data_IF_312768542809
#
_entry.id   IF_312768542809
#
_cell.length_a   1.000
_cell.length_b   1.000
_cell.length_c   1.000
_cell.angle_alpha   90.00
_cell.angle_beta   90.00
_cell.angle_gamma   90.00
#
_symmetry.space_group_name_H-M   'P 1'
#
loop_
_entity.id
_entity.type
_entity.pdbx_description
1 polymer ?
#
# COMPACT_ATOMS: atom_id res chain seq x y z
N UNK A 1 38.95 28.33 -11.69
CA UNK A 1 38.38 28.67 -10.68
C UNK A 1 36.90 29.07 -11.24
N UNK A 2 36.03 28.25 -11.46
CA UNK A 2 34.53 28.98 -12.22
C UNK A 2 34.38 29.94 -10.77
N UNK A 3 34.02 31.27 -11.16
CA UNK A 3 33.74 32.04 -9.86
C UNK A 3 32.03 31.68 -10.15
N UNK A 4 30.93 31.29 -9.20
CA UNK A 4 30.15 31.40 -8.37
C UNK A 4 29.35 32.71 -8.95
N UNK A 5 28.27 33.13 -9.84
CA UNK A 5 28.45 34.25 -9.47
C UNK A 5 27.37 34.32 -8.37
N UNK A 6 27.07 35.46 -7.71
CA UNK A 6 26.73 35.77 -6.58
C UNK A 6 24.98 36.06 -7.04
N UNK A 7 24.52 34.39 -6.39
CA UNK A 7 22.96 34.11 -6.96
C UNK A 7 22.04 34.67 -5.72
N UNK A 8 21.80 36.28 -6.28
CA UNK A 8 20.66 37.02 -5.45
C UNK A 8 18.82 37.05 -5.98
N UNK A 9 18.68 35.73 -6.05
CA UNK A 9 17.45 35.31 -5.89
C UNK A 9 16.60 35.06 -4.58
N UNK A 10 15.65 35.70 -4.08
CA UNK A 10 14.59 35.32 -3.11
C UNK A 10 13.54 34.21 -3.22
N UNK A 11 13.33 33.34 -1.78
CA UNK A 11 12.80 32.02 -2.30
C UNK A 11 11.48 32.33 -3.23
N UNK A 12 10.99 32.82 -3.50
CA UNK A 12 9.90 33.36 -3.78
C UNK A 12 10.10 33.29 -5.38
N UNK A 13 11.13 33.94 -5.87
CA UNK A 13 11.70 33.76 -7.40
C UNK A 13 11.81 32.39 -7.72
N UNK A 14 12.62 31.55 -6.53
CA UNK A 14 13.34 30.22 -6.82
C UNK A 14 12.07 29.57 -6.71
N UNK A 15 11.16 29.46 -5.67
CA UNK A 15 9.80 28.88 -6.29
C UNK A 15 9.00 29.03 -7.45
N UNK A 16 9.22 30.06 -8.14
CA UNK A 16 8.07 30.50 -9.34
C UNK A 16 9.28 29.51 -10.58
N UNK A 17 10.46 29.92 -10.27
CA UNK A 17 11.15 29.13 -11.67
C UNK A 17 11.32 27.65 -11.32
N UNK A 18 10.73 27.13 -10.20
CA UNK A 18 11.05 25.51 -10.09
C UNK A 18 9.84 24.83 -10.53
N UNK A 19 8.54 25.93 -10.54
CA UNK A 19 7.41 25.72 -10.58
C UNK A 19 6.87 25.70 -12.21
N UNK A 20 7.47 27.06 -12.88
CA UNK A 20 7.55 27.20 -14.80
C UNK A 20 8.56 25.99 -15.11
N UNK A 21 9.56 25.49 -14.82
CA UNK A 21 9.81 24.44 -15.28
C UNK A 21 9.87 23.05 -15.25
N UNK A 22 9.24 22.95 -13.76
CA UNK A 22 8.14 21.32 -13.88
C UNK A 22 7.23 21.90 -14.74
N UNK A 23 6.00 22.56 -15.00
CA UNK A 23 4.99 22.75 -15.80
C UNK A 23 5.77 22.68 -17.24
N UNK A 24 6.82 23.14 -17.95
CA UNK A 24 7.60 23.08 -18.95
C UNK A 24 7.94 21.68 -19.19
N UNK A 25 8.34 20.69 -18.11
CA UNK A 25 8.50 19.57 -18.28
C UNK A 25 9.72 19.18 -17.86
N UNK A 26 11.22 20.47 -18.47
CA UNK A 26 12.07 20.36 -19.01
C UNK A 26 13.08 20.01 -17.05
N UNK A 27 12.88 18.85 -16.97
CA UNK A 27 13.42 18.29 -15.56
C UNK A 27 15.23 18.40 -15.52
N UNK A 28 15.59 18.41 -16.65
CA UNK A 28 17.54 18.30 -16.64
C UNK A 28 17.59 19.82 -16.25
N UNK A 29 16.97 20.45 -17.03
CA UNK A 29 16.99 22.02 -16.76
C UNK A 29 17.00 22.27 -15.22
N UNK A 30 16.31 21.76 -14.49
CA UNK A 30 15.24 22.13 -13.45
C UNK A 30 16.53 21.14 -12.14
N UNK A 31 17.00 20.09 -12.65
CA UNK A 31 18.24 19.80 -12.37
C UNK A 31 19.23 20.08 -11.96
N UNK A 32 19.76 20.75 -12.99
CA UNK A 32 20.93 22.01 -13.10
C UNK A 32 20.59 23.15 -12.59
N UNK A 33 19.55 23.57 -12.48
CA UNK A 33 19.11 25.24 -11.40
C UNK A 33 18.77 24.80 -9.86
N UNK A 34 18.60 23.69 -9.72
CA UNK A 34 18.52 23.20 -8.21
C UNK A 34 20.16 23.11 -7.68
N UNK A 35 20.76 22.44 -8.87
CA UNK A 35 21.99 22.23 -7.92
C UNK A 35 22.80 23.62 -8.11
N UNK A 36 22.36 24.34 -8.71
CA UNK A 36 23.07 25.87 -8.86
C UNK A 36 23.06 26.84 -7.41
N UNK A 37 21.93 26.11 -6.80
CA UNK A 37 21.25 26.67 -5.71
C UNK A 37 22.14 27.15 -4.50
N UNK A 38 22.20 27.99 -3.81
CA UNK A 38 22.89 28.37 -2.38
C UNK A 38 22.46 27.36 -1.38
N UNK A 39 23.59 26.73 -0.27
CA UNK A 39 23.45 26.02 0.48
C UNK A 39 22.41 26.83 1.74
N UNK A 40 21.76 27.32 1.62
CA UNK A 40 20.52 28.05 2.24
C UNK A 40 19.48 26.80 2.56
N UNK A 41 19.71 26.59 4.21
CA UNK A 41 18.52 25.40 4.51
C UNK A 41 17.15 26.00 4.57
N UNK A 42 17.05 27.71 4.59
CA UNK A 42 15.77 27.73 4.31
C UNK A 42 15.03 27.98 3.30
N UNK A 43 16.08 27.59 2.08
CA UNK A 43 15.72 27.99 0.19
C UNK A 43 15.56 26.03 0.19
N UNK A 44 15.71 25.38 0.87
CA UNK A 44 15.74 24.15 0.86
C UNK A 44 14.71 23.62 1.21
N UNK A 45 14.06 24.00 2.43
CA UNK A 45 12.38 23.88 3.21
C UNK A 45 11.59 24.22 1.85
N UNK A 46 11.72 25.09 1.27
CA UNK A 46 10.61 25.53 0.67
C UNK A 46 9.95 24.76 -0.18
N UNK A 47 8.66 24.41 0.02
CA UNK A 47 7.80 23.19 -0.67
C UNK A 47 8.17 23.41 -2.06
N UNK A 48 8.37 24.17 -3.20
CA UNK A 48 8.23 23.99 -4.38
C UNK A 48 9.02 23.67 -4.57
N UNK A 49 10.74 23.83 -4.25
CA UNK A 49 11.94 23.47 -3.93
C UNK A 49 11.91 21.66 -3.72
N UNK A 50 11.43 21.31 -2.74
CA UNK A 50 11.02 20.17 -2.46
C UNK A 50 10.18 19.45 -3.40
N UNK A 51 9.29 19.66 -3.95
CA UNK A 51 8.84 19.23 -5.04
C UNK A 51 9.60 19.10 -6.45
N UNK A 52 10.51 19.99 -6.73
CA UNK A 52 11.21 20.09 -7.61
C UNK A 52 12.19 19.01 -7.56
N UNK A 53 13.03 18.91 -6.27
CA UNK A 53 14.00 17.97 -5.79
C UNK A 53 13.31 16.27 -6.05
N UNK A 54 11.47 16.07 -5.69
CA UNK A 54 11.14 15.18 -5.83
C UNK A 54 10.98 14.67 -7.19
N UNK A 55 10.52 15.55 -8.04
CA UNK A 55 10.27 15.23 -9.29
C UNK A 55 11.69 14.64 -10.20
N UNK A 56 12.93 15.69 -10.25
CA UNK A 56 13.97 15.04 -10.80
C UNK A 56 14.88 14.12 -9.93
N UNK A 57 14.32 13.83 -8.85
CA UNK A 57 15.27 12.48 -8.11
C UNK A 57 14.10 11.21 -9.05
N UNK A 58 12.97 11.45 -9.31
CA UNK A 58 11.85 10.60 -10.55
C UNK A 58 12.27 10.37 -11.33
N UNK A 59 12.70 11.66 -11.97
CA UNK A 59 13.46 11.40 -13.77
C UNK A 59 14.44 10.97 -13.20
N UNK A 60 15.61 10.77 -12.69
CA UNK A 60 17.28 10.19 -12.63
C UNK A 60 16.43 8.74 -12.29
N UNK A 61 15.68 8.24 -11.93
CA UNK A 61 15.72 7.04 -11.09
C UNK A 61 16.21 6.81 -9.89
N UNK A 62 15.74 7.90 -9.06
CA UNK A 62 16.61 7.89 -7.35
C UNK A 62 15.85 8.09 -6.55
N UNK A 63 14.55 7.06 -6.88
CA UNK A 63 13.72 6.65 -6.15
C UNK A 63 13.50 6.77 -4.17
N UNK A 64 15.05 6.51 -3.68
CA UNK A 64 15.71 6.46 -2.63
C UNK A 64 15.41 7.91 -2.00
N UNK A 65 16.16 8.78 -2.65
CA UNK A 65 16.10 10.27 -2.27
C UNK A 65 14.28 10.87 -2.51
N UNK A 66 13.54 10.24 -3.59
CA UNK A 66 12.20 10.66 -3.60
C UNK A 66 11.98 10.49 -2.07
N UNK A 67 11.80 9.29 -2.10
CA UNK A 67 11.12 8.62 -0.70
C UNK A 67 11.36 9.61 0.47
N UNK A 68 12.86 9.70 0.87
CA UNK A 68 13.46 10.38 2.31
C UNK A 68 12.62 11.71 1.84
N UNK A 69 12.44 12.31 0.64
CA UNK A 69 11.83 14.37 0.44
C UNK A 69 10.41 13.97 1.02
N UNK A 70 9.73 13.13 0.50
CA UNK A 70 8.17 12.75 0.80
C UNK A 70 8.26 12.56 2.28
N UNK A 71 9.10 11.35 2.79
CA UNK A 71 8.76 11.29 4.03
C UNK A 71 9.07 12.50 5.16
N UNK A 72 10.06 13.15 4.72
CA UNK A 72 10.24 13.98 5.96
C UNK A 72 10.36 15.77 5.93
N UNK A 73 9.29 15.70 5.22
CA UNK A 73 8.57 16.85 5.07
C UNK A 73 7.36 17.30 5.41
N UNK A 74 6.67 18.02 5.59
CA UNK A 74 4.87 18.00 5.41
C UNK A 74 4.79 18.98 4.34
N UNK A 75 4.34 18.75 3.77
CA UNK A 75 3.04 19.16 2.36
C UNK A 75 2.04 20.24 2.50
N UNK A 76 1.88 21.01 1.60
CA UNK A 76 0.62 21.17 1.59
C UNK A 76 -0.18 20.78 0.78
N UNK A 77 -1.77 20.93 0.77
CA UNK A 77 -2.84 19.97 0.33
C UNK A 77 -2.78 19.97 -1.05
N UNK A 78 -2.11 21.12 -1.58
CA UNK A 78 -2.34 21.63 -3.36
C UNK A 78 -1.24 20.94 -3.83
N UNK A 79 -0.08 20.38 -3.38
CA UNK A 79 1.20 19.69 -3.58
C UNK A 79 0.73 18.27 -3.42
N UNK A 80 -0.13 17.83 -2.57
CA UNK A 80 -0.33 16.63 -2.25
C UNK A 80 -0.45 15.46 -3.25
N UNK A 81 -1.62 16.02 -4.49
CA UNK A 81 -1.79 15.01 -5.64
C UNK A 81 -0.81 15.32 -6.62
N UNK A 82 0.54 15.84 -6.71
CA UNK A 82 1.17 15.46 -7.33
C UNK A 82 2.26 14.62 -6.59
N UNK A 83 2.53 14.86 -5.60
CA UNK A 83 3.66 13.84 -4.41
C UNK A 83 3.03 12.84 -4.48
N UNK A 84 1.61 12.37 -3.97
CA UNK A 84 1.20 11.03 -4.32
C UNK A 84 0.89 10.26 -5.81
N UNK A 85 1.20 11.13 -6.61
CA UNK A 85 1.51 10.24 -8.12
C UNK A 85 3.13 9.90 -8.49
N UNK A 86 3.51 10.70 -7.86
CA UNK A 86 5.32 10.18 -8.33
C UNK A 86 5.88 9.16 -6.85
N UNK A 87 4.92 9.48 -5.62
CA UNK A 87 5.26 8.18 -4.70
C UNK A 87 4.65 6.59 -5.57
N UNK A 88 3.16 6.78 -5.83
CA UNK A 88 3.05 5.65 -6.73
C UNK A 88 3.78 5.19 -7.75
N UNK A 89 4.00 6.18 -8.33
CA UNK A 89 4.64 5.64 -9.82
C UNK A 89 5.93 4.99 -9.78
N UNK A 90 6.95 5.76 -8.32
CA UNK A 90 8.22 5.15 -8.33
C UNK A 90 7.62 3.69 -7.72
N UNK A 91 7.34 3.42 -7.07
CA UNK A 91 6.68 1.99 -6.73
C UNK A 91 6.30 0.91 -7.39
N UNK A 92 5.36 1.81 -8.51
CA UNK A 92 4.96 0.78 -9.32
C UNK A 92 6.68 0.75 -10.64
N UNK A 93 7.09 1.32 -11.33
CA UNK A 93 8.33 1.22 -11.70
C UNK A 93 9.49 0.56 -10.51
N UNK A 94 9.49 0.31 -9.85
CA UNK A 94 10.23 -0.62 -8.81
C UNK A 94 9.90 -2.08 -9.26
N UNK A 95 8.62 -1.91 -8.72
CA UNK A 95 7.94 -3.53 -9.08
C UNK A 95 7.59 -4.25 -10.34
N UNK A 96 7.56 -3.46 -11.08
CA UNK A 96 7.88 -3.58 -12.70
C UNK A 96 9.09 -4.26 -13.24
N UNK A 97 10.15 -3.16 -13.02
CA UNK A 97 11.41 -3.91 -12.93
C UNK A 97 12.00 -5.08 -12.38
N UNK A 98 11.43 -5.49 -11.07
CA UNK A 98 11.75 -6.84 -10.30
C UNK A 98 10.86 -7.98 -10.83
N UNK A 99 10.05 -7.42 -11.63
CA UNK A 99 9.16 -8.49 -12.17
C UNK A 99 9.22 -8.73 -13.74
N UNK A 100 10.04 -7.62 -14.36
CA UNK A 100 10.46 -7.89 -15.62
C UNK A 100 9.28 -7.95 -16.50
N UNK A 101 7.62 -6.60 -16.48
CA UNK A 101 7.06 -6.73 -16.84
C UNK A 101 5.92 -5.89 -16.63
N UNK A 102 5.00 -5.19 -17.07
CA UNK A 102 3.48 -4.47 -17.12
C UNK A 102 3.21 -5.12 -15.55
N UNK A 103 2.90 -3.93 -14.55
CA UNK A 103 1.69 -4.42 -13.67
C UNK A 103 0.32 -4.19 -13.86
N UNK A 104 -0.22 -5.36 -13.90
CA UNK A 104 -1.94 -5.04 -14.09
C UNK A 104 -2.57 -4.80 -12.56
N UNK A 105 -3.81 -4.11 -13.03
CA UNK A 105 -4.46 -3.74 -11.73
C UNK A 105 -4.61 -4.40 -10.37
N UNK A 106 -4.63 -6.04 -10.19
CA UNK A 106 -4.13 -6.88 -9.18
C UNK A 106 -2.96 -5.84 -8.65
N UNK A 107 -1.76 -5.97 -9.47
CA UNK A 107 -0.40 -5.61 -9.19
C UNK A 107 0.04 -4.80 -8.69
N UNK A 108 -0.93 -3.43 -9.14
CA UNK A 108 -0.85 -2.24 -8.78
C UNK A 108 -1.62 -1.78 -7.45
N UNK A 109 -2.82 -2.91 -7.56
CA UNK A 109 -3.40 -2.67 -6.02
C UNK A 109 -2.57 -3.13 -4.67
N UNK A 110 -1.35 -3.96 -4.92
CA UNK A 110 -0.67 -4.97 -4.05
C UNK A 110 0.57 -3.84 -3.83
N UNK A 111 0.33 -3.22 -4.77
CA UNK A 111 1.70 -2.21 -4.05
C UNK A 111 1.22 -0.91 -3.56
N UNK A 112 0.02 -0.48 -3.92
CA UNK A 112 -0.53 0.80 -2.78
C UNK A 112 -0.79 0.05 -1.63
N UNK A 113 -1.10 -1.63 -1.23
CA UNK A 113 -1.07 -1.95 -0.15
C UNK A 113 0.06 -2.20 0.73
N UNK A 114 1.24 -2.42 0.37
CA UNK A 114 2.55 -2.94 0.74
C UNK A 114 3.17 -0.80 1.35
N UNK A 115 2.54 -0.29 0.54
CA UNK A 115 3.62 0.94 0.41
C UNK A 115 2.13 2.41 0.32
N UNK A 116 1.82 2.30 1.46
CA UNK A 116 0.95 3.67 1.77
C UNK A 116 1.34 4.35 1.72
N UNK A 117 0.65 6.11 0.93
CA UNK A 117 1.39 7.03 1.07
C UNK A 117 1.08 7.40 2.80
N UNK A 118 2.19 8.42 2.51
CA UNK A 118 2.68 8.43 3.85
C UNK A 118 2.29 10.07 4.29
N UNK A 119 1.71 10.24 5.68
CA UNK A 119 1.19 10.89 6.40
C UNK A 119 1.69 12.39 6.37
N UNK A 120 2.68 12.56 5.41
CA UNK A 120 3.05 13.74 5.06
C UNK A 120 2.64 14.17 3.88
N UNK A 121 1.84 13.58 3.06
CA UNK A 121 1.14 14.00 1.82
C UNK A 121 -0.44 12.99 1.63
N UNK A 122 -0.73 12.83 2.94
CA UNK A 122 -1.74 11.96 2.73
C UNK A 122 -2.40 12.56 4.53
N UNK A 123 -4.07 13.22 4.05
CA UNK A 123 -4.55 13.46 5.59
C UNK A 123 -5.10 12.20 6.17
N UNK A 124 -4.92 10.66 5.74
CA UNK A 124 -5.28 9.46 6.14
C UNK A 124 -6.76 9.10 6.37
N UNK A 125 -7.19 9.78 5.27
CA UNK A 125 -8.77 9.10 5.05
C UNK A 125 -8.50 7.69 4.72
N UNK A 126 -8.61 6.53 5.48
CA UNK A 126 -8.43 5.13 4.76
C UNK A 126 -9.60 4.34 4.77
N UNK A 127 -9.38 4.47 2.83
CA UNK A 127 -10.31 3.55 2.50
C UNK A 127 -10.40 1.79 2.99
N UNK A 128 -11.26 1.56 4.14
CA UNK A 128 -11.84 0.05 4.19
C UNK A 128 -12.51 -0.69 2.96
N UNK A 129 -11.34 -1.22 2.55
CA UNK A 129 -11.70 -2.14 1.55
C UNK A 129 -12.10 -3.57 2.26
N UNK A 130 -12.34 -3.66 3.25
CA UNK A 130 -13.47 -4.70 3.85
C UNK A 130 -14.67 -4.35 3.90
N UNK A 131 -15.50 -5.06 3.95
CA UNK A 131 -16.74 -5.20 4.24
C UNK A 131 -17.29 -4.97 5.90
N UNK A 132 -18.09 -4.39 5.98
CA UNK A 132 -18.42 -3.78 8.20
C UNK A 132 -18.52 -5.29 8.44
N UNK A 133 -17.99 -5.10 9.99
CA UNK A 133 -18.17 -6.57 10.53
C UNK A 133 -19.42 -7.26 10.38
N UNK A 134 -20.77 -6.08 10.62
CA UNK A 134 -21.75 -6.88 10.56
C UNK A 134 -22.56 -7.46 9.25
N UNK A 135 -21.41 -7.22 7.88
CA UNK A 135 -21.83 -7.80 6.71
C UNK A 135 -21.47 -9.07 6.65
N UNK A 136 -19.63 -9.16 6.88
CA UNK A 136 -18.75 -10.09 7.26
C UNK A 136 -18.94 -11.19 8.29
N UNK A 137 -20.35 -11.24 9.49
CA UNK A 137 -20.73 -12.24 10.34
C UNK A 137 -21.69 -12.96 9.20
N UNK A 138 -22.73 -12.54 9.03
CA UNK A 138 -23.62 -12.88 8.03
C UNK A 138 -23.50 -13.48 6.61
N UNK A 139 -22.28 -12.96 5.60
CA UNK A 139 -21.51 -13.77 4.90
C UNK A 139 -20.66 -15.25 5.73
N UNK A 140 -20.20 -15.19 6.51
CA UNK A 140 -19.27 -16.32 7.70
C UNK A 140 -20.62 -17.44 7.91
N UNK A 141 -21.65 -16.78 8.72
CA UNK A 141 -22.97 -17.76 9.10
C UNK A 141 -23.35 -18.33 8.13
N UNK A 142 -23.51 -17.79 7.10
CA UNK A 142 -24.02 -18.40 5.69
C UNK A 142 -23.58 -19.59 4.82
N UNK A 143 -21.73 -19.21 4.84
CA UNK A 143 -21.13 -19.96 4.37
C UNK A 143 -21.24 -20.99 4.89
N UNK A 144 -21.00 -21.41 6.44
CA UNK A 144 -20.76 -22.82 7.30
C UNK A 144 -21.71 -23.35 6.73
N UNK A 145 -23.16 -22.98 6.26
CA UNK A 145 -24.43 -23.86 5.99
C UNK A 145 -24.64 -24.14 4.72
N UNK A 146 -24.35 -23.51 3.77
CA UNK A 146 -24.45 -23.51 2.27
C UNK A 146 -23.21 -22.47 1.61
N UNK A 147 -21.64 -23.09 1.37
CA UNK A 147 -21.15 -22.28 0.36
C UNK A 147 -21.52 -21.98 -1.09
N UNK A 148 -22.30 -22.88 -1.93
CA UNK A 148 -22.75 -22.50 -2.89
C UNK A 148 -24.45 -21.55 -2.92
N UNK A 149 -24.67 -20.49 -2.54
CA UNK A 149 -25.61 -19.91 -2.64
C UNK A 149 -26.33 -20.06 -4.55
N UNK A 150 -27.59 -19.47 -4.33
CA UNK A 150 -28.50 -19.68 -5.70
C UNK A 150 -28.63 -18.31 -5.92
N UNK A 151 -28.71 -17.83 -7.13
CA UNK A 151 -29.11 -16.14 -7.74
C UNK A 151 -30.12 -15.87 -6.77
N UNK A 152 -30.86 -16.04 -6.16
CA UNK A 152 -32.00 -15.91 -5.36
C UNK A 152 -31.37 -15.77 -4.09
N UNK A 153 -30.98 -16.87 -3.77
CA UNK A 153 -30.41 -17.02 -1.98
C UNK A 153 -29.06 -15.52 -2.27
N UNK A 154 -28.14 -14.91 -3.20
CA UNK A 154 -27.50 -14.07 -3.04
C UNK A 154 -28.32 -12.63 -3.46
N UNK A 155 -29.55 -12.86 -3.40
CA UNK A 155 -29.98 -11.63 -3.84
C UNK A 155 -30.38 -11.21 -2.11
N UNK A 156 -30.88 -11.81 -1.61
CA UNK A 156 -31.38 -11.85 -0.28
C UNK A 156 -29.87 -11.54 0.43
N UNK A 157 -29.11 -12.27 0.44
CA UNK A 157 -27.99 -11.91 0.76
C UNK A 157 -27.37 -10.42 0.71
N UNK A 158 -27.66 -10.10 -0.81
CA UNK A 158 -27.25 -8.61 -0.76
C UNK A 158 -28.14 -7.88 -0.18
N UNK A 159 -29.45 -7.64 0.08
CA UNK A 159 -30.19 -6.90 0.55
C UNK A 159 -29.78 -6.74 1.85
N UNK A 160 -29.88 -8.50 2.61
CA UNK A 160 -29.57 -8.51 4.32
C UNK A 160 -28.00 -7.85 5.31
N UNK A 161 -27.33 -7.71 3.82
CA UNK A 161 -25.97 -7.01 4.08
C UNK A 161 -25.59 -5.39 3.39
N UNK A 162 -26.18 -4.85 2.57
CA UNK A 162 -26.03 -4.04 1.99
C UNK A 162 -24.89 -3.96 0.89
N UNK A 163 -24.73 -5.27 0.57
CA UNK A 163 -23.81 -5.20 -0.39
C UNK A 163 -24.63 -5.39 -1.53
N UNK A 164 -23.75 -5.41 -2.93
CA UNK A 164 -24.72 -5.63 -4.08
C UNK A 164 -24.41 -7.24 -4.48
N UNK A 165 -25.03 -8.00 -5.26
CA UNK A 165 -25.28 -9.22 -5.71
C UNK A 165 -23.81 -9.71 -6.17
N UNK A 166 -23.11 -8.82 -6.78
CA UNK A 166 -21.77 -9.06 -7.51
C UNK A 166 -20.69 -8.99 -6.53
N UNK A 167 -20.57 -7.97 -5.36
CA UNK A 167 -19.63 -8.29 -4.03
C UNK A 167 -19.90 -9.53 -3.47
N UNK A 168 -21.23 -9.77 -3.32
CA UNK A 168 -21.44 -11.08 -2.63
C UNK A 168 -20.98 -12.35 -3.08
N UNK A 169 -21.37 -12.62 -4.84
CA UNK A 169 -21.12 -13.61 -5.63
C UNK A 169 -19.19 -13.70 -5.64
N UNK A 170 -18.60 -12.26 -5.53
CA UNK A 170 -17.71 -12.42 -5.23
C UNK A 170 -16.82 -13.00 -4.03
N UNK A 171 -17.24 -12.65 -2.93
CA UNK A 171 -16.92 -13.01 -1.80
C UNK A 171 -17.28 -14.41 -1.27
N UNK A 172 -18.55 -15.05 -1.59
CA UNK A 172 -18.38 -16.58 -1.92
C UNK A 172 -16.92 -17.27 -2.86
N UNK A 173 -17.31 -16.97 -3.98
CA UNK A 173 -16.29 -17.54 -4.61
C UNK A 173 -14.61 -17.19 -4.55
N UNK A 174 -14.69 -15.91 -3.78
CA UNK A 174 -13.10 -15.85 -3.17
C UNK A 174 -12.82 -16.70 -2.10
N UNK A 175 -13.48 -16.86 -1.13
CA UNK A 175 -14.01 -17.82 0.17
C UNK A 175 -13.29 -18.86 -0.18
N UNK A 176 -14.24 -19.83 -0.96
CA UNK A 176 -14.08 -20.97 -1.68
C UNK A 176 -12.60 -21.02 -2.30
N UNK A 177 -12.02 -20.17 -2.93
CA UNK A 177 -10.67 -20.24 -3.70
C UNK A 177 -9.50 -20.42 -2.15
N UNK A 178 -9.67 -19.61 -0.84
CA UNK A 178 -9.30 -19.35 -0.01
C UNK A 178 -8.95 -20.92 0.92
N UNK A 179 -10.28 -22.23 0.95
CA UNK A 179 -10.50 -22.99 1.27
C UNK A 179 -9.59 -23.97 0.77
N UNK A 180 -9.29 -23.89 -0.36
CA UNK A 180 -8.96 -25.00 -1.41
C UNK A 180 -7.44 -24.34 -1.68
N UNK A 181 -7.09 -23.29 -1.26
CA UNK A 181 -5.61 -23.04 -1.26
C UNK A 181 -4.75 -23.56 0.34
N UNK A 182 -6.07 -23.45 1.20
CA UNK A 182 -5.41 -24.06 2.42
C UNK A 182 -5.46 -25.03 2.68
N UNK A 183 -6.23 -25.87 1.81
CA UNK A 183 -6.54 -27.96 1.83
C UNK A 183 -5.10 -28.05 0.93
N UNK A 184 -4.47 -27.59 0.10
CA UNK A 184 -3.60 -27.73 -0.63
C UNK A 184 -2.47 -27.17 0.44
N UNK A 185 -2.20 -26.08 1.07
CA UNK A 185 -1.13 -26.33 1.78
C UNK A 185 -1.07 -27.00 2.62
N UNK A 186 -1.90 -27.91 3.23
CA UNK A 186 -1.98 -28.83 4.42
C UNK A 186 -1.69 -30.37 4.18
N UNK A 187 -2.01 -30.64 2.98
CA UNK A 187 -1.70 -31.68 2.21
C UNK A 187 -0.62 -31.78 1.81
N UNK A 188 0.36 -30.57 1.11
CA UNK A 188 1.45 -31.08 0.71
C UNK A 188 2.65 -30.65 2.25
N UNK A 189 1.92 -30.11 3.43
CA UNK A 189 2.74 -30.42 4.52
C UNK A 189 2.54 -31.92 4.72
N UNK A 190 1.93 -32.33 5.03
CA UNK A 190 1.31 -33.58 5.08
C UNK A 190 2.45 -34.31 4.71
N UNK A 191 2.50 -34.53 3.34
CA UNK A 191 3.68 -35.05 2.12
C UNK A 191 5.01 -34.77 2.82
N UNK A 192 5.42 -33.41 2.92
CA UNK A 192 6.89 -33.23 3.19
C UNK A 192 7.21 -33.36 4.87
N UNK A 193 6.13 -34.26 5.58
CA UNK A 193 6.41 -34.65 7.15
C UNK A 193 6.40 -35.91 7.33
N UNK A 194 7.56 -36.67 7.28
CA UNK A 194 6.72 -38.21 7.69
C UNK A 194 6.05 -38.78 9.05
N UNK A 195 5.23 -39.40 8.93
CA UNK A 195 4.34 -39.78 10.22
C UNK A 195 5.28 -39.66 11.36
N UNK A 196 5.22 -38.48 12.45
CA UNK A 196 5.47 -38.57 13.85
C UNK A 196 4.60 -37.65 14.91
N UNK A 197 3.76 -36.95 14.01
CA UNK A 197 3.23 -36.00 15.02
C UNK A 197 1.54 -35.91 15.28
N UNK A 198 1.19 -37.19 14.29
CA UNK A 198 -0.04 -37.79 14.44
C UNK A 198 -0.62 -37.93 16.02
N UNK A 199 0.19 -38.71 17.12
CA UNK A 199 -0.37 -39.09 18.64
C UNK A 199 -0.09 -37.81 19.48
N UNK A 200 0.25 -36.61 19.10
CA UNK A 200 0.76 -35.16 19.86
C UNK A 200 -0.34 -34.40 19.75
N UNK A 201 -1.02 -34.26 18.82
CA UNK A 201 -1.80 -33.53 18.33
C UNK A 201 -3.25 -33.55 18.45
N UNK A 202 -3.81 -35.32 18.35
CA UNK A 202 -5.20 -35.52 18.50
C UNK A 202 -5.42 -35.57 20.24
N UNK A 203 -4.49 -35.73 21.26
CA UNK A 203 -4.33 -35.52 22.72
C UNK A 203 -4.83 -34.55 23.35
N UNK A 204 -5.53 -33.16 22.67
CA UNK A 204 -5.52 -31.83 22.67
C UNK A 204 -7.09 -31.64 22.90
N UNK A 205 -8.20 -32.34 21.47
CA UNK A 205 -8.89 -31.77 21.49
C UNK A 205 -10.18 -32.86 22.38
N UNK A 206 -9.87 -33.41 23.29
CA UNK A 206 -10.64 -34.41 24.07
C UNK A 206 -10.78 -34.62 25.33
N UNK A 207 -10.23 -33.18 26.21
CA UNK A 207 -10.40 -33.19 27.66
C UNK A 207 -10.84 -31.92 28.32
N UNK A 208 -12.47 -31.69 28.52
CA UNK A 208 -13.00 -31.40 29.29
C UNK A 208 -12.79 -31.73 30.65
N UNK A 209 -12.77 -31.20 31.82
CA UNK A 209 -12.24 -31.27 33.06
C UNK A 209 -11.83 -32.76 33.43
N UNK A 210 -10.20 -32.50 34.50
CA UNK A 210 -10.51 -32.90 35.93
C UNK A 210 -9.33 -32.53 36.13
N UNK A 211 -9.04 -32.15 37.25
CA UNK A 211 -7.95 -31.75 38.38
C UNK A 211 -7.17 -30.31 38.63
N UNK A 212 -7.99 -29.52 39.18
CA UNK A 212 -7.43 -28.36 39.72
C UNK A 212 -7.00 -29.11 40.97
N UNK A 213 -5.62 -29.45 40.72
CA UNK A 213 -4.59 -30.40 41.85
C UNK A 213 -3.59 -29.56 42.20
N UNK A 214 -3.81 -28.47 43.86
CA UNK A 214 -2.77 -28.08 44.55
C UNK A 214 -1.55 -28.17 44.20
N UNK A 215 -0.50 -27.61 44.51
CA UNK A 215 0.66 -27.22 45.55
C UNK A 215 1.61 -26.68 44.13
N UNK A 216 1.83 -25.24 44.64
CA UNK A 216 2.78 -24.99 44.62
C UNK A 216 2.78 -23.44 45.93
N UNK A 217 3.77 -24.05 47.08
CA UNK A 217 4.04 -22.98 48.13
C UNK A 217 2.70 -21.87 48.86
#
# INVERSE_FOLDING_TARGET
MATSPSFGFTQEQVACVCEVLQQGGDLERLGRFLWSLPACERLHKNESVLQAKAAVAFHRGDFRELYRIVESHQFSTQSHAGLQQLWLRAHYAEAERLRGRPLGAVGKYRVRRKFPLPRTIWDGEETSYCFKEKSRSVLRDWYIHNPYPSPREKHQLADATGLTTTQVSNWFKNRRQRDRAAEAKYSEVMILRPVTVSVIAMLRFSNVEFLLGKFIT
#
